data_IF_466989605632
#
_entry.id   IF_466989605632
#
_cell.length_a   1.000
_cell.length_b   1.000
_cell.length_c   1.000
_cell.angle_alpha   90.00
_cell.angle_beta   90.00
_cell.angle_gamma   90.00
#
_symmetry.space_group_name_H-M   'P 1'
#
loop_
_entity.id
_entity.type
_entity.pdbx_description
1 polymer ?
#
# COMPACT_ATOMS: atom_id res chain seq x y z
N UNK A 1 -9.38 4.38 -26.49
CA UNK A 1 -10.82 5.18 -26.02
C UNK A 1 -9.63 6.06 -25.11
N UNK A 2 -9.75 7.62 -25.06
CA UNK A 2 -9.24 8.27 -24.08
C UNK A 2 -9.79 8.61 -22.36
N UNK A 3 -9.25 8.29 -21.56
CA UNK A 3 -10.21 8.21 -20.38
C UNK A 3 -10.05 10.12 -19.54
N UNK A 4 -10.57 10.71 -19.42
CA UNK A 4 -10.41 11.91 -18.95
C UNK A 4 -10.68 12.54 -17.29
N UNK A 5 -11.07 10.91 -16.59
CA UNK A 5 -11.86 11.01 -15.34
C UNK A 5 -11.39 10.25 -14.03
N UNK A 6 -9.97 9.43 -14.44
CA UNK A 6 -9.66 9.14 -13.77
C UNK A 6 -8.68 9.45 -13.27
N UNK A 7 -8.23 9.26 -11.66
CA UNK A 7 -7.09 9.66 -10.41
C UNK A 7 -6.25 9.17 -10.74
N UNK A 8 -5.52 8.10 -12.15
CA UNK A 8 -3.93 8.04 -11.66
C UNK A 8 -2.99 9.19 -12.31
N UNK A 9 -2.92 10.18 -11.54
CA UNK A 9 -2.77 11.66 -11.95
C UNK A 9 -1.17 11.75 -12.42
N UNK A 10 -0.18 10.40 -12.40
CA UNK A 10 1.01 10.33 -12.97
C UNK A 10 1.17 9.32 -13.78
N UNK A 11 0.22 8.82 -14.29
CA UNK A 11 0.09 7.41 -15.12
C UNK A 11 0.78 6.01 -14.79
N UNK A 12 0.99 6.27 -13.05
CA UNK A 12 1.41 4.68 -12.05
C UNK A 12 1.25 3.69 -12.38
N UNK A 13 0.07 3.56 -12.33
CA UNK A 13 -0.93 2.57 -12.50
C UNK A 13 -0.49 1.48 -13.52
N UNK A 14 0.09 2.17 -14.52
CA UNK A 14 0.97 0.98 -15.87
C UNK A 14 1.93 1.20 -15.83
N UNK A 15 3.04 1.46 -15.21
CA UNK A 15 4.18 1.72 -15.25
C UNK A 15 5.15 0.62 -14.88
N UNK A 16 5.96 0.10 -16.12
CA UNK A 16 6.04 -1.13 -15.80
C UNK A 16 7.17 -1.45 -14.36
N UNK A 17 7.76 -0.53 -14.11
CA UNK A 17 8.53 -0.74 -13.10
C UNK A 17 7.55 -1.45 -11.19
N UNK A 18 6.31 -0.75 -11.73
CA UNK A 18 5.42 -0.96 -10.51
C UNK A 18 4.36 -2.36 -11.42
N UNK A 19 4.34 -2.09 -11.80
CA UNK A 19 4.21 -3.62 -12.23
C UNK A 19 4.66 -5.26 -11.57
N UNK A 20 5.92 -4.83 -12.24
CA UNK A 20 6.92 -5.89 -11.91
C UNK A 20 6.94 -5.78 -10.22
N UNK A 21 6.83 -5.16 -9.62
CA UNK A 21 7.26 -4.80 -8.35
C UNK A 21 5.89 -5.31 -7.55
N UNK A 22 5.08 -5.54 -7.83
CA UNK A 22 3.14 -6.18 -7.63
C UNK A 22 3.88 -7.41 -7.99
N UNK A 23 3.98 -8.00 -9.06
CA UNK A 23 4.49 -9.71 -9.31
C UNK A 23 5.04 -9.99 -8.54
N UNK A 24 6.68 -9.10 -7.90
CA UNK A 24 7.81 -10.05 -7.45
C UNK A 24 6.89 -10.33 -6.10
N UNK A 25 6.32 -9.36 -5.59
CA UNK A 25 5.65 -9.49 -4.16
C UNK A 25 4.41 -10.50 -3.85
N UNK A 26 3.66 -10.88 -5.05
CA UNK A 26 3.09 -12.08 -4.89
C UNK A 26 3.70 -13.17 -5.05
N UNK A 27 5.04 -13.33 -5.59
CA UNK A 27 5.93 -14.39 -5.58
C UNK A 27 6.57 -14.77 -4.24
N UNK A 28 6.80 -13.54 -3.42
CA UNK A 28 7.42 -13.69 -2.40
C UNK A 28 6.60 -13.77 -0.90
N UNK A 29 5.34 -13.41 -1.10
CA UNK A 29 4.57 -12.85 -0.33
C UNK A 29 3.05 -13.77 0.01
N UNK A 30 2.89 -14.45 -1.39
CA UNK A 30 1.69 -14.79 -1.44
C UNK A 30 0.27 -13.80 -1.90
N UNK A 31 -0.73 -14.12 -2.20
CA UNK A 31 -1.92 -12.95 -2.21
C UNK A 31 -2.62 -12.84 -1.24
N UNK A 32 -2.95 -13.00 0.44
CA UNK A 32 -2.71 -12.59 1.14
C UNK A 32 -2.82 -13.28 2.93
N UNK A 33 -2.49 -12.75 3.62
CA UNK A 33 -1.85 -13.32 5.10
C UNK A 33 -3.11 -14.24 6.02
N UNK A 34 -4.21 -14.42 5.58
CA UNK A 34 -5.33 -15.25 6.32
C UNK A 34 -5.80 -14.73 7.67
N UNK A 35 -5.03 -13.64 7.93
CA UNK A 35 -4.86 -12.79 9.33
C UNK A 35 -4.95 -11.35 9.52
N UNK A 36 -5.25 -11.10 10.54
CA UNK A 36 -5.03 -9.58 11.14
C UNK A 36 -3.61 -9.03 11.54
N UNK A 37 -3.37 -7.57 11.20
CA UNK A 37 -2.13 -7.44 12.10
C UNK A 37 -1.29 -7.77 13.41
N UNK A 38 -2.35 -7.57 14.05
CA UNK A 38 -1.80 -8.07 15.36
C UNK A 38 -1.63 -9.43 15.83
N UNK A 39 -1.89 -10.47 15.10
CA UNK A 39 -2.00 -11.85 14.90
C UNK A 39 -0.65 -12.87 14.54
N UNK A 40 -1.01 -12.76 12.64
CA UNK A 40 0.13 -12.82 12.17
C UNK A 40 -0.12 -12.42 10.78
N UNK A 41 -0.67 -11.41 10.58
CA UNK A 41 -0.75 -10.69 9.35
C UNK A 41 -0.08 -9.38 9.18
N UNK A 42 0.96 -9.61 9.94
CA UNK A 42 2.40 -8.56 9.78
C UNK A 42 3.30 -9.04 8.96
N UNK A 43 4.10 -8.65 7.52
CA UNK A 43 5.03 -8.98 7.00
C UNK A 43 6.13 -7.91 6.97
N UNK A 44 7.18 -8.13 6.44
CA UNK A 44 8.29 -7.37 5.94
C UNK A 44 7.99 -5.62 5.39
N UNK A 45 7.22 -6.49 3.91
CA UNK A 45 6.87 -5.94 2.95
C UNK A 45 5.68 -4.04 3.81
N UNK A 46 4.96 -4.57 4.60
CA UNK A 46 4.27 -3.89 5.39
C UNK A 46 5.13 -2.72 5.67
N UNK A 47 5.80 -3.05 7.20
CA UNK A 47 6.96 -2.12 7.67
C UNK A 47 7.68 -1.41 6.86
N UNK A 48 8.18 -1.96 5.70
CA UNK A 48 8.89 -1.84 4.67
C UNK A 48 8.53 -0.32 4.21
N UNK A 49 7.16 -0.30 3.83
CA UNK A 49 6.37 0.26 3.39
C UNK A 49 5.94 1.62 3.87
N UNK A 50 5.68 1.51 5.68
CA UNK A 50 5.50 2.48 6.45
C UNK A 50 6.30 3.38 6.84
N UNK A 51 7.68 2.78 6.79
CA UNK A 51 8.74 3.48 7.19
C UNK A 51 8.95 4.25 5.92
N UNK A 52 8.88 3.71 4.14
CA UNK A 52 8.85 4.43 3.30
C UNK A 52 8.54 6.14 3.40
N UNK A 53 7.02 5.65 3.80
CA UNK A 53 5.90 6.62 3.70
C UNK A 53 5.97 7.72 4.82
N UNK A 54 6.68 7.28 5.83
CA UNK A 54 6.86 7.87 7.18
C UNK A 54 7.86 8.80 6.76
N UNK A 55 9.24 8.57 6.14
CA UNK A 55 10.24 9.19 5.48
C UNK A 55 9.51 9.79 4.34
N UNK A 56 9.19 9.81 3.49
CA UNK A 56 8.60 10.67 2.47
C UNK A 56 7.38 11.78 2.91
N UNK A 57 6.93 11.47 4.32
CA UNK A 57 6.26 12.43 4.50
C UNK A 57 6.61 13.56 5.77
N UNK A 58 8.14 13.23 5.97
CA UNK A 58 8.89 13.77 7.17
C UNK A 58 8.06 13.91 7.99
N UNK A 59 7.19 12.78 8.60
CA UNK A 59 6.76 11.77 10.02
C UNK A 59 7.27 10.95 10.51
N UNK A 60 7.46 10.47 11.86
CA UNK A 60 7.75 9.63 12.59
C UNK A 60 7.62 8.70 12.69
N UNK A 61 6.59 8.32 12.49
CA UNK A 61 5.99 6.64 11.47
C UNK A 61 4.90 7.10 10.59
N UNK A 62 4.58 5.68 10.20
CA UNK A 62 3.24 5.71 9.82
C UNK A 62 2.84 4.33 9.69
N UNK A 63 1.32 4.36 9.54
CA UNK A 63 0.49 2.84 9.69
C UNK A 63 0.08 2.50 8.31
N UNK A 64 -0.67 1.38 7.79
CA UNK A 64 -1.28 0.95 6.57
C UNK A 64 -2.54 0.75 6.77
N UNK A 65 -3.44 0.92 6.20
CA UNK A 65 -4.84 0.97 5.88
C UNK A 65 -5.29 0.06 4.85
N UNK A 66 -6.11 -0.63 4.17
CA UNK A 66 -6.86 -0.97 3.36
C UNK A 66 -6.98 0.34 1.83
N UNK A 67 -7.60 1.10 2.48
CA UNK A 67 -7.51 2.92 1.98
C UNK A 67 -7.27 3.48 2.44
N UNK A 68 -7.43 4.87 1.85
CA UNK A 68 -7.66 6.14 2.68
C UNK A 68 -9.05 6.55 3.38
N UNK A 69 -10.29 5.78 3.19
CA UNK A 69 -11.29 5.70 3.62
C UNK A 69 -11.22 4.81 5.15
N UNK A 70 -10.78 3.50 4.87
CA UNK A 70 -10.47 2.90 6.30
C UNK A 70 -9.54 3.68 7.35
N UNK A 71 -8.47 4.64 6.57
CA UNK A 71 -7.65 4.90 7.17
C UNK A 71 -8.35 6.56 8.20
N UNK A 72 -9.72 6.93 7.22
CA UNK A 72 -10.14 8.29 8.34
C UNK A 72 -11.20 7.61 9.28
N UNK A 73 -12.07 6.27 9.12
CA UNK A 73 -12.90 5.56 9.76
C UNK A 73 -11.86 5.31 11.17
N UNK A 74 -11.11 4.66 10.76
CA UNK A 74 -10.13 3.90 12.24
C UNK A 74 -9.36 4.88 12.69
N UNK A 75 -9.44 6.21 12.40
CA UNK A 75 -9.13 7.53 12.72
C UNK A 75 -9.92 8.20 14.01
N UNK A 76 -11.16 8.46 13.15
CA UNK A 76 -12.19 9.23 13.79
C UNK A 76 -13.34 8.61 14.31
N UNK A 77 -13.71 7.59 13.70
CA UNK A 77 -15.15 6.63 14.29
C UNK A 77 -14.45 6.23 15.72
#
# INVERSE_FOLDING_TARGET
ILNFCANNYLGLSSHPKVIQAGLQALEEFGAGLSSVRFICGTQSIHKNLEAKIARFHQREDAILYPSCFDANAGLFE
#
